data_IF_806685812789
#
_entry.id   IF_806685812789
#
_cell.length_a   1.000
_cell.length_b   1.000
_cell.length_c   1.000
_cell.angle_alpha   90.00
_cell.angle_beta   90.00
_cell.angle_gamma   90.00
#
_symmetry.space_group_name_H-M   'P 1'
#
loop_
_entity.id
_entity.type
_entity.pdbx_description
1 polymer ?
#
# COMPACT_ATOMS: atom_id res chain seq x y z
N UNK A 1 21.08 -24.99 -24.20
CA UNK A 1 19.88 -25.90 -24.36
C UNK A 1 19.15 -25.85 -23.75
N UNK A 2 19.06 -26.69 -22.51
CA UNK A 2 18.46 -27.07 -21.40
C UNK A 2 17.93 -25.67 -20.62
N UNK A 3 18.62 -24.84 -20.13
CA UNK A 3 18.27 -22.92 -19.66
C UNK A 3 17.04 -22.79 -20.33
N UNK A 4 17.01 -22.21 -21.67
CA UNK A 4 16.34 -21.81 -22.41
C UNK A 4 14.69 -22.83 -22.59
N UNK A 5 15.09 -23.96 -22.78
CA UNK A 5 13.67 -24.80 -22.61
C UNK A 5 13.08 -24.88 -21.12
N UNK A 6 13.78 -24.62 -19.97
CA UNK A 6 13.22 -24.92 -18.55
C UNK A 6 12.53 -23.43 -18.53
N UNK A 7 13.23 -22.11 -19.11
CA UNK A 7 12.27 -20.83 -18.92
C UNK A 7 11.52 -20.48 -20.32
N UNK A 8 11.22 -21.32 -20.81
CA UNK A 8 9.94 -21.56 -21.36
C UNK A 8 9.20 -22.24 -20.83
N UNK A 9 9.07 -22.84 -19.64
CA UNK A 9 8.12 -23.14 -18.75
C UNK A 9 7.72 -22.38 -17.42
N UNK A 10 9.47 -21.90 -17.36
CA UNK A 10 8.56 -21.17 -15.81
C UNK A 10 8.24 -19.77 -15.93
N UNK A 11 8.73 -19.14 -17.40
CA UNK A 11 7.83 -17.92 -17.86
C UNK A 11 6.69 -17.51 -17.62
N UNK A 12 6.24 -18.71 -18.42
CA UNK A 12 4.50 -18.57 -18.11
C UNK A 12 3.79 -18.55 -17.29
N UNK A 13 4.70 -19.65 -16.45
CA UNK A 13 3.99 -19.64 -14.60
C UNK A 13 3.90 -18.73 -13.86
N UNK A 14 5.22 -17.73 -13.85
CA UNK A 14 5.57 -17.00 -13.56
C UNK A 14 4.46 -15.13 -13.61
N UNK A 15 4.11 -15.70 -15.03
CA UNK A 15 3.39 -14.17 -15.63
C UNK A 15 1.62 -14.95 -15.12
N UNK A 16 1.60 -16.42 -14.94
CA UNK A 16 0.08 -16.65 -14.18
C UNK A 16 -0.13 -16.58 -13.15
N UNK A 17 0.89 -16.67 -12.11
CA UNK A 17 1.54 -15.99 -11.06
C UNK A 17 0.72 -14.59 -10.80
N UNK A 18 2.12 -13.91 -11.24
CA UNK A 18 1.89 -12.29 -11.24
C UNK A 18 0.29 -11.59 -11.28
N UNK A 19 -0.17 -12.40 -12.86
CA UNK A 19 -1.85 -12.02 -12.93
C UNK A 19 -2.63 -12.19 -12.15
N UNK A 20 -2.50 -13.51 -11.27
CA UNK A 20 -3.65 -14.10 -10.04
C UNK A 20 -3.46 -13.49 -8.98
N UNK A 21 -2.10 -13.25 -8.67
CA UNK A 21 -1.76 -12.16 -7.51
C UNK A 21 -2.56 -10.71 -7.72
N UNK A 22 -1.92 -10.27 -9.04
CA UNK A 22 -2.60 -8.87 -9.43
C UNK A 22 -4.15 -8.71 -9.22
N UNK A 23 -4.86 -9.76 -9.27
CA UNK A 23 -6.34 -9.55 -9.51
C UNK A 23 -6.54 -9.91 -8.32
N UNK A 24 -6.33 -10.93 -7.66
CA UNK A 24 -6.57 -10.65 -5.92
C UNK A 24 -6.21 -9.63 -5.19
N UNK A 25 -5.34 -9.01 -5.43
CA UNK A 25 -4.81 -7.33 -4.81
C UNK A 25 -5.72 -6.85 -5.32
N UNK A 26 -6.43 -6.53 -6.61
CA UNK A 26 -6.88 -5.18 -6.89
C UNK A 26 -8.72 -5.65 -5.78
N UNK A 27 -9.09 -7.20 -5.78
CA UNK A 27 -10.31 -7.28 -5.28
C UNK A 27 -10.21 -6.76 -3.93
N UNK A 28 -8.76 -7.26 -2.91
CA UNK A 28 -8.53 -6.83 -1.55
C UNK A 28 -8.75 -5.43 -1.59
N UNK A 29 -8.04 -4.16 -2.31
CA UNK A 29 -8.25 -2.75 -2.36
C UNK A 29 -9.85 -2.62 -2.30
N UNK A 30 -10.42 -3.16 -3.13
CA UNK A 30 -11.92 -2.56 -3.15
C UNK A 30 -12.40 -3.05 -2.00
N UNK A 31 -12.20 -3.79 -1.60
CA UNK A 31 -12.74 -4.73 0.13
C UNK A 31 -12.14 -3.58 1.15
N UNK A 32 -10.88 -3.19 0.94
CA UNK A 32 -10.26 -2.31 2.48
C UNK A 32 -9.99 -0.81 2.12
N UNK A 33 -9.07 -0.63 1.92
CA UNK A 33 -8.42 0.91 1.28
C UNK A 33 -9.08 1.81 0.59
N UNK A 34 -9.67 1.11 -0.23
CA UNK A 34 -11.16 1.87 -1.02
C UNK A 34 -12.30 2.28 -0.49
N UNK A 35 -12.16 1.89 0.39
CA UNK A 35 -13.87 1.96 2.11
C UNK A 35 -13.03 3.09 2.62
N UNK A 36 -11.81 3.26 2.87
CA UNK A 36 -11.03 4.39 3.94
C UNK A 36 -10.90 5.39 3.02
N UNK A 37 -10.69 5.19 1.92
CA UNK A 37 -10.49 6.57 1.00
C UNK A 37 -11.90 7.14 0.98
N UNK A 38 -12.90 6.16 0.60
CA UNK A 38 -14.30 6.94 0.48
C UNK A 38 -14.82 8.07 1.58
N UNK A 39 -14.54 7.22 2.93
CA UNK A 39 -14.62 7.85 3.90
C UNK A 39 -13.63 8.91 4.14
N UNK A 40 -12.24 9.04 4.14
CA UNK A 40 -11.65 10.34 4.31
C UNK A 40 -11.82 11.76 3.08
N UNK A 41 -12.82 11.03 2.34
CA UNK A 41 -13.23 11.96 1.67
C UNK A 41 -14.58 12.77 2.16
N UNK A 42 -15.04 12.70 2.98
CA UNK A 42 -16.04 13.33 3.79
C UNK A 42 -15.75 14.20 4.32
N UNK A 43 -14.76 14.92 5.17
CA UNK A 43 -13.80 16.06 5.63
C UNK A 43 -12.56 16.42 4.23
N UNK A 44 -12.90 16.73 3.30
CA UNK A 44 -12.50 17.13 2.38
C UNK A 44 -11.71 18.69 2.52
N UNK A 45 -10.25 18.42 2.90
CA UNK A 45 -9.54 19.42 2.80
C UNK A 45 -8.66 19.77 1.33
N UNK A 46 -7.86 20.56 1.04
CA UNK A 46 -7.40 20.86 -0.20
C UNK A 46 -6.07 19.87 -0.07
N UNK A 47 -5.57 18.97 1.14
CA UNK A 47 -4.05 17.97 1.28
C UNK A 47 -4.06 16.60 0.56
N UNK A 48 -5.56 16.25 0.18
CA UNK A 48 -5.45 15.03 -0.47
C UNK A 48 -5.91 15.37 -2.64
N UNK A 49 -5.54 14.91 -3.01
CA UNK A 49 -5.97 15.00 -4.50
C UNK A 49 -5.71 13.44 -5.43
N UNK A 50 -6.29 13.80 -6.33
CA UNK A 50 -6.44 12.17 -7.06
C UNK A 50 -5.46 11.27 -7.54
N UNK A 51 -4.33 12.22 -7.85
CA UNK A 51 -2.63 11.43 -7.94
C UNK A 51 -2.57 10.58 -6.30
N UNK A 52 -2.76 11.31 -5.24
CA UNK A 52 -2.61 10.55 -4.03
C UNK A 52 -3.65 9.35 -3.71
N UNK A 53 -4.47 9.45 -4.49
CA UNK A 53 -5.73 7.95 -4.44
C UNK A 53 -5.24 6.89 -5.53
N UNK A 54 -4.58 7.83 -6.25
CA UNK A 54 -3.76 6.79 -7.15
C UNK A 54 -2.62 5.77 -7.26
N UNK A 55 -1.90 7.08 -6.37
CA UNK A 55 -0.55 6.18 -5.76
C UNK A 55 -0.96 4.78 -4.75
N UNK A 56 -1.58 5.40 -3.83
CA UNK A 56 -2.58 4.97 -2.39
C UNK A 56 -3.20 3.31 -3.49
N UNK A 57 -4.10 3.00 -4.43
CA UNK A 57 -4.67 2.26 -5.04
C UNK A 57 -4.43 1.68 -6.39
N UNK A 58 -3.01 2.21 -7.19
CA UNK A 58 -2.69 1.65 -8.53
C UNK A 58 -1.36 1.73 -8.43
N UNK A 59 -0.79 2.21 -7.68
CA UNK A 59 0.65 1.96 -7.03
C UNK A 59 1.38 1.46 -6.48
N UNK A 60 1.56 2.16 -5.20
CA UNK A 60 2.07 1.30 -3.79
C UNK A 60 1.11 0.16 -3.33
N UNK A 61 0.10 0.88 -2.92
CA UNK A 61 -1.25 -0.33 -2.08
C UNK A 61 -1.25 -1.45 -2.93
N UNK A 62 -1.36 -1.50 -4.49
CA UNK A 62 -1.16 -2.60 -5.68
C UNK A 62 0.15 -3.22 -5.16
N UNK A 63 1.36 -3.00 -5.70
CA UNK A 63 2.22 -3.24 -6.48
C UNK A 63 3.09 -3.85 -4.97
N UNK A 64 3.10 -3.43 -3.92
CA UNK A 64 3.97 -3.58 -2.90
C UNK A 64 3.64 -5.29 -2.26
N UNK A 65 1.98 -5.10 -2.32
CA UNK A 65 1.31 -6.76 -1.75
C UNK A 65 1.33 -7.75 -3.17
N UNK A 66 0.56 -7.54 -4.44
CA UNK A 66 0.96 -7.99 -5.65
C UNK A 66 2.31 -8.31 -5.49
N UNK A 67 3.31 -8.16 -5.90
CA UNK A 67 4.47 -7.91 -6.47
C UNK A 67 5.77 -8.64 -5.46
N UNK A 68 6.27 -6.97 -4.30
CA UNK A 68 7.03 -7.35 -3.56
C UNK A 68 6.80 -8.80 -2.41
N UNK A 69 5.70 -8.64 -1.96
CA UNK A 69 5.50 -10.00 -0.53
C UNK A 69 5.15 -10.93 -1.43
N UNK A 70 4.60 -10.44 -1.91
CA UNK A 70 4.31 -12.50 -2.87
C UNK A 70 5.38 -12.95 -3.42
N UNK A 71 6.38 -12.03 -4.10
CA UNK A 71 8.01 -12.29 -4.10
C UNK A 71 8.75 -13.19 -3.36
N UNK A 72 8.48 -12.10 -1.85
CA UNK A 72 8.80 -12.57 -0.19
C UNK A 72 7.89 -14.08 0.26
N UNK A 73 6.59 -14.25 -0.57
CA UNK A 73 5.97 -15.26 0.19
C UNK A 73 6.64 -16.69 -0.76
N UNK A 74 6.65 -16.30 -2.09
CA UNK A 74 7.67 -17.58 -3.03
C UNK A 74 8.87 -17.63 -2.56
N UNK A 75 9.81 -16.72 -1.82
CA UNK A 75 11.09 -17.13 -1.71
C UNK A 75 11.24 -17.57 0.02
N UNK A 76 10.29 -17.23 0.68
CA UNK A 76 9.98 -17.93 1.91
C UNK A 76 9.21 -19.48 2.11
N UNK A 77 8.73 -20.01 0.64
CA UNK A 77 7.80 -20.98 0.66
C UNK A 77 6.74 -21.56 0.89
N UNK A 78 6.09 -19.75 1.18
CA UNK A 78 4.67 -19.90 1.92
C UNK A 78 3.96 -18.70 1.64
N UNK A 79 2.50 -19.13 1.25
CA UNK A 79 1.61 -18.25 0.82
C UNK A 79 1.30 -17.13 2.18
N UNK A 80 0.73 -16.51 1.09
CA UNK A 80 0.64 -14.79 1.98
C UNK A 80 -0.46 -15.33 2.74
N UNK A 81 -0.68 -15.13 3.93
CA UNK A 81 -2.14 -14.99 4.70
C UNK A 81 -2.81 -13.55 4.91
N UNK A 82 -4.14 -13.69 5.08
CA UNK A 82 -4.75 -12.69 4.83
C UNK A 82 -4.40 -11.42 6.08
N UNK A 83 -3.79 -12.04 7.07
CA UNK A 83 -3.22 -10.61 7.65
C UNK A 83 -2.13 -10.51 7.33
N UNK A 84 -1.60 -10.95 6.29
CA UNK A 84 0.19 -10.23 5.98
C UNK A 84 -0.21 -9.35 4.36
N UNK A 85 -1.28 -9.87 3.93
CA UNK A 85 -1.88 -8.82 2.71
C UNK A 85 -2.34 -7.56 3.35
N UNK A 86 -3.45 -7.54 4.11
CA UNK A 86 -3.81 -6.83 5.14
C UNK A 86 -2.66 -5.79 5.72
N UNK A 87 -2.00 -6.08 6.47
CA UNK A 87 -0.44 -5.11 6.79
C UNK A 87 0.09 -4.40 5.06
N UNK A 88 0.48 -5.10 4.49
CA UNK A 88 1.12 -4.78 3.66
C UNK A 88 0.41 -4.16 2.47
N UNK A 89 -1.19 -4.38 2.40
CA UNK A 89 -1.96 -3.21 1.94
C UNK A 89 -1.67 -2.01 2.69
N UNK A 90 -2.26 -1.89 3.68
CA UNK A 90 -2.09 -0.80 4.14
C UNK A 90 -0.58 -0.21 4.27
N UNK A 91 0.51 -0.87 4.72
CA UNK A 91 1.62 -0.20 4.47
C UNK A 91 2.54 0.18 2.78
N UNK A 92 1.68 -0.18 2.09
CA UNK A 92 1.46 0.03 0.85
C UNK A 92 1.35 1.68 0.50
N UNK A 93 0.08 1.65 0.59
CA UNK A 93 -1.29 2.23 0.66
C UNK A 93 -0.30 3.87 1.30
N UNK A 94 0.06 3.46 2.66
CA UNK A 94 0.48 4.75 3.26
C UNK A 94 1.85 5.66 2.83
N UNK A 95 2.42 4.53 2.03
CA UNK A 95 3.98 5.25 1.34
C UNK A 95 3.75 6.07 0.57
N UNK A 96 3.08 6.47 -0.32
CA UNK A 96 2.59 7.64 -1.15
C UNK A 96 2.06 8.77 0.11
N UNK A 97 1.43 8.81 1.30
CA UNK A 97 1.22 9.42 1.73
C UNK A 97 2.64 10.18 2.68
N UNK A 98 3.34 9.38 2.96
CA UNK A 98 4.74 9.50 3.65
C UNK A 98 5.68 10.10 2.69
N UNK A 99 6.08 9.92 1.40
CA UNK A 99 6.48 10.45 0.78
C UNK A 99 6.49 11.93 1.04
N UNK A 100 4.82 12.27 0.38
CA UNK A 100 4.72 13.37 0.31
C UNK A 100 4.46 14.69 1.51
N UNK A 101 4.96 14.12 2.71
CA UNK A 101 5.26 15.11 4.16
C UNK A 101 6.70 15.68 3.27
N UNK A 102 7.53 14.87 2.67
CA UNK A 102 8.43 14.97 2.45
C UNK A 102 8.57 16.59 1.06
N UNK A 103 8.16 15.21 0.19
CA UNK A 103 8.29 15.98 -1.18
C UNK A 103 7.81 17.38 -1.71
N UNK A 104 6.11 17.20 -0.99
CA UNK A 104 5.59 18.08 -1.34
C UNK A 104 4.62 19.25 0.03
N UNK A 105 5.09 18.76 1.22
CA UNK A 105 4.28 19.46 2.18
C UNK A 105 5.25 20.20 2.92
N UNK A 106 6.98 19.80 3.15
CA UNK A 106 7.66 20.46 3.59
C UNK A 106 7.66 19.77 5.30
N UNK A 107 6.68 19.09 5.99
CA UNK A 107 6.61 18.91 7.08
C UNK A 107 7.85 19.01 7.95
N UNK A 108 7.58 20.15 9.17
CA UNK A 108 8.38 19.91 10.16
C UNK A 108 9.07 18.27 10.74
N UNK A 109 10.14 17.65 10.58
CA UNK A 109 10.49 17.02 11.12
C UNK A 109 10.19 16.47 12.71
N UNK A 110 9.57 17.03 13.56
CA UNK A 110 9.23 16.77 14.61
C UNK A 110 7.61 16.75 14.83
N UNK A 111 7.49 16.91 13.80
CA UNK A 111 5.65 16.45 13.67
C UNK A 111 5.92 15.24 12.89
N UNK A 112 6.25 14.68 12.16
CA UNK A 112 6.81 13.57 11.05
C UNK A 112 6.66 12.44 12.85
N UNK A 113 7.67 12.53 12.80
CA UNK A 113 7.94 11.87 14.72
C UNK A 113 7.11 11.93 15.55
N UNK A 114 6.20 12.94 15.90
CA UNK A 114 5.28 13.00 16.55
C UNK A 114 4.08 11.91 16.21
N UNK A 115 3.63 11.94 15.10
CA UNK A 115 2.74 11.18 13.91
C UNK A 115 2.86 9.90 13.88
N UNK A 116 4.22 9.10 14.15
CA UNK A 116 4.68 8.08 13.97
C UNK A 116 4.67 7.06 15.45
N UNK A 117 5.38 8.68 16.12
CA UNK A 117 5.76 7.63 17.95
C UNK A 117 4.19 7.82 18.69
N UNK A 118 3.21 8.93 18.61
CA UNK A 118 1.86 8.87 18.57
C UNK A 118 0.93 9.21 17.83
N UNK A 119 0.64 7.69 17.11
CA UNK A 119 -0.52 7.83 15.73
C UNK A 119 -1.53 8.20 16.45
N UNK A 120 -1.90 9.29 16.95
CA UNK A 120 -3.66 9.89 17.41
C UNK A 120 -4.31 10.12 16.43
N UNK A 121 -4.88 10.28 15.84
CA UNK A 121 -5.93 10.97 15.27
C UNK A 121 -6.48 12.84 15.23
N UNK A 122 -6.02 13.25 17.03
CA UNK A 122 -6.54 14.57 17.34
C UNK A 122 -5.02 15.29 17.02
N UNK A 123 -3.46 14.31 16.62
CA UNK A 123 -2.15 15.50 16.09
C UNK A 123 -2.28 15.18 14.72
N UNK A 124 -3.42 14.60 13.66
CA UNK A 124 -3.54 14.71 12.82
C UNK A 124 -3.96 16.56 12.24
N UNK A 125 -3.18 17.23 11.53
CA UNK A 125 -3.53 18.69 10.89
C UNK A 125 -4.87 18.64 9.93
N UNK A 126 -4.40 17.49 9.05
CA UNK A 126 -5.51 17.69 7.60
C UNK A 126 -5.67 16.10 7.20
N UNK A 127 -6.25 16.33 6.24
CA UNK A 127 -6.74 14.76 5.05
C UNK A 127 -5.67 14.00 5.50
N UNK A 128 -4.65 13.93 4.56
CA UNK A 128 -3.59 13.72 4.11
C UNK A 128 -2.59 12.62 5.90
N UNK A 129 -2.57 13.60 6.78
CA UNK A 129 -2.09 13.29 7.79
C UNK A 129 -3.14 11.86 8.64
N UNK A 130 -4.55 12.25 8.46
CA UNK A 130 -5.16 11.47 9.33
C UNK A 130 -5.55 10.51 8.63
N UNK A 131 -5.24 10.46 7.03
CA UNK A 131 -5.61 9.32 6.36
C UNK A 131 -4.34 8.39 6.40
N UNK A 132 -3.07 8.99 6.94
CA UNK A 132 -1.93 8.04 7.27
C UNK A 132 -1.87 7.36 8.42
N UNK A 133 -2.47 8.41 9.30
CA UNK A 133 -2.37 7.93 10.97
C UNK A 133 -3.39 6.41 10.62
N UNK A 134 -4.97 6.67 10.01
CA UNK A 134 -5.72 5.89 10.00
C UNK A 134 -4.77 4.37 9.35
N UNK A 135 -4.20 4.79 8.42
CA UNK A 135 -3.58 3.61 7.59
C UNK A 135 -2.22 2.92 8.02
N UNK A 136 -1.12 3.65 8.82
CA UNK A 136 -0.67 3.02 9.99
C UNK A 136 -1.23 2.14 10.48
N UNK A 137 -2.08 2.92 11.64
CA UNK A 137 -2.43 1.87 12.63
C UNK A 137 -3.06 0.64 11.88
N UNK A 138 -3.77 0.45 10.81
CA UNK A 138 -4.27 -0.60 10.54
C UNK A 138 -3.15 -1.33 9.56
N UNK A 139 -1.56 -1.41 9.63
CA UNK A 139 -0.49 -2.06 8.89
C UNK A 139 0.21 -2.74 10.06
N UNK A 140 -0.39 -2.35 11.34
CA UNK A 140 0.33 -2.77 12.81
C UNK A 140 -0.39 -4.18 13.07
#
# INVERSE_FOLDING_TARGET
MKIYLSNLLHLPALLQLFAANAKRQKQFIRETVAIDIEESKVNIDDSLNENDFRKITNYYGFAVPAILGEGFCLLRGKEMTEQERHAMTYLGALTGLFDDFFDEKEIPEQHIKRLIEFPEKEIAKNANERLFVNFYLKAL
#
